data_IF_160039396483
#
_entry.id   IF_160039396483
#
_cell.length_a   1.000
_cell.length_b   1.000
_cell.length_c   1.000
_cell.angle_alpha   90.00
_cell.angle_beta   90.00
_cell.angle_gamma   90.00
#
_symmetry.space_group_name_H-M   'P 1'
#
loop_
_entity.id
_entity.type
_entity.pdbx_description
1 polymer ?
#
# COMPACT_ATOMS: atom_id res chain seq x y z
N UNK A 1 9.44 -10.55 45.70
CA UNK A 1 10.40 -10.19 44.25
C UNK A 1 8.96 -11.38 43.42
N UNK A 2 8.80 -10.37 42.75
CA UNK A 2 7.91 -10.56 41.32
C UNK A 2 9.32 -10.97 39.97
N UNK A 3 8.96 -12.40 39.77
CA UNK A 3 9.99 -12.56 38.93
C UNK A 3 9.85 -11.47 37.70
N UNK A 4 11.12 -11.45 37.41
CA UNK A 4 11.33 -10.24 35.57
C UNK A 4 10.68 -11.07 34.53
N UNK A 5 9.63 -11.05 33.95
CA UNK A 5 9.16 -11.78 33.68
C UNK A 5 9.68 -11.85 32.07
N UNK A 6 10.77 -12.96 31.90
CA UNK A 6 11.69 -13.33 30.89
C UNK A 6 10.98 -12.61 29.37
N UNK A 7 11.83 -11.82 28.49
CA UNK A 7 11.69 -11.71 27.23
C UNK A 7 11.49 -12.56 26.38
N UNK A 8 10.52 -12.68 25.63
CA UNK A 8 10.37 -13.84 25.01
C UNK A 8 9.98 -13.49 23.49
N UNK A 9 10.84 -14.51 22.51
CA UNK A 9 9.78 -14.23 21.40
C UNK A 9 8.44 -14.47 20.75
N UNK A 10 8.23 -15.25 21.08
CA UNK A 10 6.91 -14.81 21.52
C UNK A 10 5.77 -13.67 22.05
N UNK A 11 6.70 -13.10 23.20
CA UNK A 11 6.34 -11.64 24.09
C UNK A 11 6.27 -10.81 23.01
N UNK A 12 7.56 -10.49 21.83
CA UNK A 12 7.19 -9.45 21.70
C UNK A 12 6.74 -9.77 20.28
N UNK A 13 6.52 -10.98 19.45
CA UNK A 13 5.57 -11.13 18.36
C UNK A 13 3.74 -10.63 19.18
N UNK A 14 3.68 -11.00 20.24
CA UNK A 14 2.42 -10.56 21.31
C UNK A 14 2.21 -9.23 21.19
N UNK A 15 3.13 -8.51 21.22
CA UNK A 15 3.66 -7.17 21.43
C UNK A 15 3.39 -6.16 19.94
N UNK A 16 3.87 -7.04 19.09
CA UNK A 16 3.67 -6.33 17.92
C UNK A 16 2.24 -6.61 17.04
N UNK A 17 1.65 -7.64 17.60
CA UNK A 17 0.11 -7.65 16.72
C UNK A 17 -1.02 -7.13 17.77
N UNK A 18 -0.55 -6.47 19.32
CA UNK A 18 -1.47 -5.49 19.87
C UNK A 18 -1.19 -4.39 18.87
N UNK A 19 -0.21 -3.67 18.50
CA UNK A 19 0.19 -2.59 17.94
C UNK A 19 -0.55 -3.10 16.67
N UNK A 20 -0.68 -3.96 15.75
CA UNK A 20 -1.08 -3.95 14.48
C UNK A 20 -2.49 -3.70 15.06
N UNK A 21 -3.22 -4.71 15.50
CA UNK A 21 -4.86 -4.44 16.27
C UNK A 21 -5.43 -2.72 16.45
N UNK A 22 -4.35 -2.01 16.89
CA UNK A 22 -4.65 -0.93 17.38
C UNK A 22 -4.16 0.28 16.24
N UNK A 23 -3.73 -0.41 15.30
CA UNK A 23 -3.87 0.48 13.37
C UNK A 23 -2.13 0.99 13.93
N UNK A 24 -1.60 0.80 14.07
CA UNK A 24 -0.27 1.45 14.46
C UNK A 24 1.25 0.83 14.18
N UNK A 25 0.38 -0.52 13.39
CA UNK A 25 1.68 -1.17 12.10
C UNK A 25 0.72 -1.47 10.96
N UNK A 26 1.58 -1.47 9.88
CA UNK A 26 1.42 -1.29 8.45
C UNK A 26 2.02 -1.87 8.00
N UNK A 27 1.64 -2.49 6.78
CA UNK A 27 2.77 -3.37 5.53
C UNK A 27 2.98 -2.74 4.33
N UNK A 28 4.10 -2.67 4.48
CA UNK A 28 4.21 -2.06 2.71
C UNK A 28 5.07 -3.27 2.04
N UNK A 29 4.83 -3.51 0.48
CA UNK A 29 4.92 -4.48 -0.27
C UNK A 29 6.06 -3.92 -1.39
N UNK A 30 7.01 -3.58 -1.02
CA UNK A 30 7.63 -2.75 -2.23
C UNK A 30 8.26 -3.96 -2.95
N UNK A 31 8.64 -3.33 -4.32
CA UNK A 31 9.04 -4.48 -5.02
C UNK A 31 10.30 -4.81 -4.90
N UNK A 32 11.23 -5.83 -5.27
CA UNK A 32 12.53 -6.22 -5.34
C UNK A 32 13.33 -4.54 -5.62
N UNK A 33 13.22 -3.49 -6.07
CA UNK A 33 14.02 -2.39 -6.56
C UNK A 33 13.48 -1.82 -5.60
N UNK A 34 13.32 -1.61 -4.68
CA UNK A 34 12.21 -0.88 -3.76
C UNK A 34 11.04 0.09 -3.91
N UNK A 35 10.68 -0.23 -5.03
CA UNK A 35 9.84 0.64 -5.49
C UNK A 35 8.55 0.91 -4.71
N UNK A 36 8.03 1.59 -4.56
CA UNK A 36 6.08 1.80 -3.43
C UNK A 36 5.42 0.82 -4.66
N UNK A 37 4.54 0.10 -3.55
CA UNK A 37 3.34 -0.35 -4.16
C UNK A 37 2.22 0.63 -5.28
N UNK A 38 2.06 -0.45 -6.04
CA UNK A 38 2.14 0.63 -7.26
C UNK A 38 0.52 -0.60 -8.35
N UNK A 39 -0.41 -0.02 -9.17
CA UNK A 39 -1.72 -0.53 -9.61
C UNK A 39 -1.21 -0.39 -11.13
N UNK A 40 -1.49 -0.96 -11.91
CA UNK A 40 -1.96 -0.67 -13.06
C UNK A 40 -3.29 -0.81 -13.71
N UNK A 41 -3.53 0.31 -15.01
CA UNK A 41 -4.68 1.00 -15.26
C UNK A 41 -4.83 1.56 -16.63
N UNK A 42 -6.07 1.80 -16.80
CA UNK A 42 -5.97 2.61 -18.44
C UNK A 42 -6.64 3.66 -18.19
N UNK A 43 -6.15 4.26 -18.96
CA UNK A 43 -7.14 5.87 -18.70
C UNK A 43 -7.52 6.06 -19.82
N UNK A 44 -9.09 6.04 -19.79
CA UNK A 44 -9.64 6.44 -21.00
C UNK A 44 -10.26 8.04 -21.39
N UNK A 45 -9.90 8.58 -22.43
CA UNK A 45 -10.53 10.19 -22.91
C UNK A 45 -11.60 9.66 -23.35
N UNK A 46 -12.44 10.40 -23.37
CA UNK A 46 -13.78 10.34 -24.33
C UNK A 46 -14.34 11.68 -25.12
N UNK A 47 -15.02 12.15 -26.33
CA UNK A 47 -15.07 13.66 -26.22
C UNK A 47 -16.65 13.12 -26.91
N UNK A 48 -17.01 14.33 -26.26
CA UNK A 48 -19.14 14.45 -27.11
C UNK A 48 -19.31 15.50 -27.53
N UNK A 49 -20.20 15.67 -28.09
CA UNK A 49 -20.70 17.13 -28.46
C UNK A 49 -21.38 17.25 -27.08
N UNK A 50 -21.99 18.58 -27.15
CA UNK A 50 -23.18 18.87 -25.86
C UNK A 50 -23.96 19.08 -26.79
N UNK A 51 -25.31 18.83 -26.24
CA UNK A 51 -26.96 19.37 -26.69
C UNK A 51 -27.35 20.13 -25.46
N UNK A 52 -27.27 21.19 -25.36
CA UNK A 52 -28.10 22.23 -24.27
C UNK A 52 -27.51 21.76 -22.85
N UNK A 53 -26.25 21.82 -22.90
CA UNK A 53 -25.25 21.28 -21.63
C UNK A 53 -25.36 20.07 -21.56
N UNK A 54 -25.80 19.31 -22.19
CA UNK A 54 -25.61 17.41 -21.88
C UNK A 54 -24.69 17.35 -22.53
N UNK A 55 -23.89 16.02 -22.81
CA UNK A 55 -23.09 14.68 -23.03
C UNK A 55 -24.12 14.43 -24.05
N UNK A 56 -23.91 14.73 -25.45
CA UNK A 56 -24.74 13.55 -26.82
C UNK A 56 -23.72 12.29 -27.00
N UNK A 57 -23.93 11.09 -26.10
CA UNK A 57 -23.04 10.17 -26.25
C UNK A 57 -23.78 8.91 -27.79
N UNK A 58 -24.97 9.96 -28.32
CA UNK A 58 -25.13 9.46 -30.14
C UNK A 58 -23.91 9.83 -30.80
N UNK A 59 -22.94 10.90 -30.40
CA UNK A 59 -22.49 11.25 -31.63
C UNK A 59 -21.23 11.83 -30.97
N UNK A 60 -20.05 11.19 -31.73
CA UNK A 60 -18.50 11.52 -31.58
C UNK A 60 -18.06 12.61 -31.70
N UNK A 61 -17.58 13.20 -30.58
CA UNK A 61 -16.94 14.70 -30.53
C UNK A 61 -15.73 15.03 -32.08
N UNK A 62 -15.33 15.70 -31.55
CA UNK A 62 -14.40 16.63 -32.55
C UNK A 62 -13.17 15.85 -32.29
N UNK A 63 -12.78 14.77 -31.42
CA UNK A 63 -11.22 14.24 -31.68
C UNK A 63 -12.05 12.68 -31.49
N UNK A 64 -11.16 11.78 -31.74
CA UNK A 64 -11.22 10.44 -31.17
C UNK A 64 -11.35 10.22 -29.82
N UNK A 65 -11.90 9.11 -29.59
CA UNK A 65 -11.52 8.34 -28.22
C UNK A 65 -10.13 8.09 -27.42
N UNK A 66 -9.47 8.02 -26.82
CA UNK A 66 -8.08 7.62 -26.59
C UNK A 66 -8.01 6.64 -25.42
N UNK A 67 -7.07 5.76 -25.49
CA UNK A 67 -6.89 4.97 -24.42
C UNK A 67 -5.35 4.48 -24.03
N UNK A 68 -5.08 4.50 -22.66
CA UNK A 68 -3.50 4.42 -22.58
C UNK A 68 -3.33 3.58 -21.77
N UNK A 69 -2.09 2.71 -21.42
CA UNK A 69 -2.27 2.46 -19.84
C UNK A 69 -1.27 3.46 -18.81
N UNK A 70 -1.67 3.36 -17.70
CA UNK A 70 -1.75 4.07 -16.45
C UNK A 70 -1.16 3.44 -15.44
N UNK A 71 -0.01 3.80 -14.65
CA UNK A 71 0.21 3.25 -13.53
C UNK A 71 0.04 4.20 -12.02
N UNK A 72 -0.80 3.79 -10.96
CA UNK A 72 -0.80 4.31 -10.25
C UNK A 72 -0.09 4.13 -8.64
N UNK A 73 1.26 4.82 -7.85
CA UNK A 73 1.03 4.45 -6.56
C UNK A 73 -0.10 4.34 -5.84
N UNK A 74 0.01 3.48 -4.85
CA UNK A 74 -0.70 3.29 -3.95
C UNK A 74 -0.14 4.60 -2.71
N UNK A 75 -1.11 5.19 -2.30
CA UNK A 75 -1.02 6.26 -1.50
C UNK A 75 -1.14 6.15 0.49
N UNK A 76 -1.68 4.55 0.59
CA UNK A 76 -1.31 4.02 1.53
C UNK A 76 -0.67 2.67 2.23
N UNK A 77 -0.22 2.19 3.17
CA UNK A 77 0.40 1.30 3.78
C UNK A 77 -0.74 0.03 3.51
N UNK A 78 -0.78 -1.09 3.53
CA UNK A 78 -1.60 -2.05 3.57
C UNK A 78 -2.19 -2.35 5.24
N UNK A 79 -2.99 -1.80 5.85
CA UNK A 79 -3.30 -2.41 7.20
C UNK A 79 -3.77 -3.73 7.64
N UNK A 80 -2.89 -3.93 8.72
CA UNK A 80 -3.29 -5.34 9.44
C UNK A 80 -4.11 -5.98 9.68
N UNK A 81 -5.39 -6.72 9.15
CA UNK A 81 -6.18 -7.15 9.83
C UNK A 81 -6.01 -8.04 11.39
N UNK A 82 -4.94 -9.19 10.49
CA UNK A 82 -3.71 -10.37 12.01
C UNK A 82 -2.44 -10.47 11.62
N UNK A 83 -1.90 -10.33 12.73
CA UNK A 83 -0.78 -10.78 12.90
C UNK A 83 -0.34 -11.79 14.00
N UNK A 84 0.20 -12.85 13.24
CA UNK A 84 0.41 -14.15 14.08
C UNK A 84 1.90 -14.87 13.92
N UNK A 85 2.48 -15.35 15.22
CA UNK A 85 3.62 -16.26 14.97
C UNK A 85 3.57 -18.03 14.08
N UNK A 86 3.48 -17.66 12.78
CA UNK A 86 3.64 -18.78 12.18
C UNK A 86 3.97 -19.13 10.69
N UNK A 87 4.36 -20.07 10.42
CA UNK A 87 4.99 -19.99 9.58
C UNK A 87 4.20 -20.63 8.33
N UNK A 88 4.45 -20.69 6.91
CA UNK A 88 3.67 -21.14 5.75
C UNK A 88 2.92 -22.52 6.16
N UNK A 89 3.37 -23.18 7.15
CA UNK A 89 2.88 -24.58 6.71
C UNK A 89 1.25 -24.50 8.01
N UNK A 90 1.44 -23.14 8.60
CA UNK A 90 0.53 -22.90 9.47
C UNK A 90 0.97 -23.07 10.67
N UNK A 91 2.03 -23.66 10.86
CA UNK A 91 2.38 -23.85 12.42
C UNK A 91 2.96 -22.54 13.18
N UNK A 92 2.95 -23.20 14.66
CA UNK A 92 3.16 -21.91 14.89
C UNK A 92 4.59 -21.71 15.49
N UNK A 93 5.65 -20.69 14.89
CA UNK A 93 6.89 -20.27 14.62
C UNK A 93 7.10 -18.89 15.25
N UNK A 94 8.11 -18.69 16.18
CA UNK A 94 8.48 -17.36 16.50
C UNK A 94 9.45 -16.62 15.82
N UNK A 95 9.84 -16.88 14.94
CA UNK A 95 10.59 -16.53 13.84
C UNK A 95 9.96 -16.52 12.30
N UNK A 96 9.06 -16.77 12.37
CA UNK A 96 8.06 -16.38 11.11
C UNK A 96 6.68 -15.49 11.37
N UNK A 97 6.45 -14.37 11.15
CA UNK A 97 5.01 -13.36 11.14
C UNK A 97 4.34 -13.89 9.94
N UNK A 98 3.34 -14.20 10.39
CA UNK A 98 1.86 -13.86 9.32
C UNK A 98 1.19 -12.51 9.27
N UNK A 99 1.15 -12.04 8.55
CA UNK A 99 0.14 -10.54 8.19
C UNK A 99 -1.32 -11.26 7.29
N UNK A 100 -2.10 -10.79 7.76
CA UNK A 100 -3.13 -10.94 6.93
C UNK A 100 -3.60 -9.25 7.02
N UNK A 101 -3.57 -9.01 5.65
CA UNK A 101 -3.73 -7.45 5.19
C UNK A 101 -4.65 -7.31 4.54
N UNK A 102 -5.15 -5.57 4.54
CA UNK A 102 -6.20 -5.78 3.25
C UNK A 102 -6.25 -3.84 3.42
N UNK A 103 -6.52 -3.30 1.91
CA UNK A 103 -6.81 -2.32 1.71
C UNK A 103 -8.11 -1.55 1.60
N UNK A 104 -8.72 -0.58 1.93
CA UNK A 104 -9.65 0.40 1.51
C UNK A 104 -9.71 1.24 0.22
N UNK A 105 -8.20 1.40 -0.34
CA UNK A 105 -7.81 2.44 -1.37
C UNK A 105 -8.28 1.71 -2.46
N UNK A 106 -9.40 2.49 -3.04
CA UNK A 106 -10.01 2.22 -4.18
C UNK A 106 -9.37 3.27 -5.44
N UNK A 107 -8.43 2.93 -6.18
CA UNK A 107 -7.86 3.90 -7.19
C UNK A 107 -8.86 3.52 -8.15
N UNK A 108 -9.53 4.78 -8.88
CA UNK A 108 -10.30 5.41 -9.74
C UNK A 108 -10.74 6.36 -9.82
N UNK A 109 -11.06 7.33 -10.92
CA UNK A 109 -11.67 8.65 -10.89
C UNK A 109 -12.29 9.13 -12.27
N UNK A 110 -13.40 9.64 -12.39
CA UNK A 110 -13.75 10.10 -13.73
C UNK A 110 -13.57 11.66 -12.76
N UNK A 111 -12.96 12.35 -14.19
CA UNK A 111 -13.43 13.41 -14.11
C UNK A 111 -13.85 14.21 -15.36
N UNK A 112 -14.64 15.35 -15.71
CA UNK A 112 -15.31 15.97 -17.04
C UNK A 112 -14.92 17.52 -16.97
N UNK A 113 -14.77 18.16 -17.84
CA UNK A 113 -15.09 19.39 -18.51
C UNK A 113 -15.56 19.83 -19.99
N UNK A 114 -15.65 20.80 -19.92
CA UNK A 114 -16.48 21.40 -20.75
C UNK A 114 -15.50 22.34 -21.58
N UNK A 115 -15.42 22.23 -23.05
CA UNK A 115 -14.73 23.22 -23.77
C UNK A 115 -15.76 23.52 -24.94
N UNK A 116 -15.32 24.45 -25.61
CA UNK A 116 -15.83 24.66 -26.79
C UNK A 116 -14.70 24.67 -28.12
N UNK A 117 -15.27 24.54 -29.36
CA UNK A 117 -14.57 24.47 -30.41
C UNK A 117 -15.22 25.56 -31.68
N UNK A 118 -14.27 26.47 -32.43
CA UNK A 118 -15.37 27.08 -33.45
C UNK A 118 -15.13 26.06 -34.89
N UNK A 119 -16.29 26.29 -35.44
CA UNK A 119 -16.67 25.50 -36.90
C UNK A 119 -16.57 26.13 -37.64
N UNK A 120 -16.24 27.11 -38.83
CA UNK A 120 -16.44 27.66 -40.00
C UNK A 120 -17.56 26.98 -40.66
N UNK A 121 -18.77 28.09 -40.98
CA UNK A 121 -19.92 27.18 -42.04
C UNK A 121 -19.59 28.15 -42.97
N UNK A 122 -20.77 27.96 -43.75
CA UNK A 122 -20.82 28.70 -44.84
C UNK A 122 -21.16 29.91 -44.78
N UNK A 123 -21.74 30.13 -43.58
CA UNK A 123 -22.43 31.55 -43.96
C UNK A 123 -21.92 32.20 -42.39
N UNK A 124 -21.23 31.37 -41.46
CA UNK A 124 -20.84 32.33 -40.23
C UNK A 124 -20.33 31.21 -39.21
N UNK A 125 -18.89 31.38 -38.37
CA UNK A 125 -18.70 30.96 -37.28
C UNK A 125 -19.37 30.54 -36.07
N UNK A 126 -20.04 29.30 -36.10
CA UNK A 126 -20.15 28.57 -35.29
C UNK A 126 -19.30 28.06 -33.72
N UNK A 127 -19.87 27.87 -32.15
CA UNK A 127 -19.11 27.72 -31.09
C UNK A 127 -20.09 26.43 -30.89
N UNK A 128 -19.26 25.40 -30.67
CA UNK A 128 -19.80 24.04 -30.12
C UNK A 128 -19.56 23.53 -29.56
N UNK A 129 -20.23 22.98 -28.42
CA UNK A 129 -19.37 22.59 -27.15
C UNK A 129 -19.47 21.20 -26.93
N UNK A 130 -18.28 21.02 -26.43
CA UNK A 130 -18.07 19.64 -25.99
C UNK A 130 -17.31 19.29 -24.93
N UNK A 131 -17.92 18.44 -24.75
CA UNK A 131 -17.16 17.40 -22.94
C UNK A 131 -15.99 16.66 -23.65
N UNK A 132 -15.31 16.96 -22.82
CA UNK A 132 -13.81 15.75 -22.69
C UNK A 132 -14.16 15.18 -21.06
N UNK A 133 -14.45 13.67 -21.33
CA UNK A 133 -14.62 13.44 -20.04
C UNK A 133 -13.10 12.01 -19.47
N UNK A 134 -12.42 12.12 -18.67
CA UNK A 134 -11.17 11.17 -18.45
C UNK A 134 -11.54 10.46 -17.27
N UNK A 135 -11.92 9.02 -17.53
CA UNK A 135 -11.61 7.86 -16.72
C UNK A 135 -10.47 7.03 -16.56
N UNK A 136 -10.36 7.12 -15.42
CA UNK A 136 -8.98 6.06 -14.82
C UNK A 136 -9.76 5.44 -14.11
N UNK A 137 -9.04 3.78 -14.58
CA UNK A 137 -10.27 2.54 -14.31
C UNK A 137 -8.21 1.62 -13.97
N UNK A 138 -8.39 1.41 -12.48
CA UNK A 138 -7.30 0.44 -12.20
C UNK A 138 -7.39 -0.90 -11.77
N UNK A 139 -6.82 -2.18 -11.78
CA UNK A 139 -6.76 -3.03 -11.10
C UNK A 139 -6.82 -2.86 -9.49
N UNK A 140 -8.16 -3.83 -8.74
CA UNK A 140 -7.95 -3.90 -7.57
C UNK A 140 -6.87 -4.08 -6.76
N UNK A 141 -6.31 -3.18 -5.98
CA UNK A 141 -5.19 -3.41 -5.04
C UNK A 141 -5.66 -4.19 -4.20
N UNK A 142 -6.58 -4.46 -3.50
CA UNK A 142 -7.01 -5.88 -2.22
C UNK A 142 -6.85 -7.13 -2.97
N UNK A 143 -6.59 -7.14 -4.31
CA UNK A 143 -6.83 -8.68 -4.60
C UNK A 143 -5.28 -8.76 -5.69
N UNK A 144 -4.31 -7.51 -5.95
CA UNK A 144 -3.27 -7.43 -6.53
C UNK A 144 -1.95 -7.97 -5.26
N UNK A 145 -2.33 -7.16 -4.18
CA UNK A 145 -1.85 -7.33 -2.74
C UNK A 145 -2.47 -8.32 -1.73
N UNK A 146 -3.63 -9.00 -2.19
CA UNK A 146 -3.95 -10.17 -1.21
C UNK A 146 -2.96 -10.74 -0.66
N UNK A 147 -3.29 -11.27 0.41
CA UNK A 147 -2.20 -12.26 1.19
C UNK A 147 -2.52 -12.79 2.64
N UNK A 148 -1.99 -13.59 3.25
CA UNK A 148 -1.16 -13.19 3.98
C UNK A 148 0.41 -13.28 3.88
N UNK A 149 0.26 -12.09 4.23
CA UNK A 149 2.18 -11.81 3.59
C UNK A 149 3.03 -12.99 5.09
N UNK A 150 4.32 -13.43 5.10
CA UNK A 150 4.85 -13.84 5.79
C UNK A 150 6.35 -12.85 5.88
N UNK A 151 6.81 -12.61 7.44
CA UNK A 151 7.65 -11.82 7.30
C UNK A 151 9.01 -13.21 8.48
N UNK A 152 10.14 -13.18 7.23
CA UNK A 152 10.77 -13.66 8.28
C UNK A 152 11.93 -13.23 9.36
N UNK A 153 11.77 -13.41 10.42
CA UNK A 153 12.67 -12.22 11.40
C UNK A 153 14.30 -12.44 11.67
N UNK A 154 14.89 -13.43 11.52
CA UNK A 154 16.31 -13.53 11.26
C UNK A 154 16.67 -13.23 10.04
N UNK A 155 15.99 -12.72 9.01
CA UNK A 155 16.80 -12.07 7.62
C UNK A 155 15.83 -10.62 8.07
N UNK A 156 15.20 -9.81 8.58
CA UNK A 156 14.90 -8.48 9.10
C UNK A 156 16.25 -7.76 8.55
N UNK A 157 15.90 -6.36 7.75
CA UNK A 157 16.15 -4.90 8.23
C UNK A 157 15.44 -4.47 9.05
N UNK A 158 16.01 -4.05 10.08
CA UNK A 158 15.23 -2.79 10.48
C UNK A 158 16.09 -1.37 10.72
N UNK A 159 15.34 -0.19 10.49
CA UNK A 159 15.77 0.58 10.62
C UNK A 159 14.55 2.11 11.16
N UNK A 160 14.97 2.49 11.92
CA UNK A 160 14.31 4.45 12.18
C UNK A 160 15.09 5.18 11.39
N UNK A 161 13.88 5.89 11.23
CA UNK A 161 14.26 7.18 10.38
C UNK A 161 14.05 8.12 11.42
N UNK A 162 14.85 9.46 11.54
CA UNK A 162 14.80 10.73 11.94
C UNK A 162 13.45 11.08 12.56
N UNK A 163 12.45 10.69 11.51
CA UNK A 163 11.32 11.35 11.47
C UNK A 163 10.12 10.26 12.69
N UNK A 164 11.05 9.09 13.51
CA UNK A 164 10.60 8.21 14.19
C UNK A 164 9.94 6.88 13.38
N UNK A 165 9.25 7.15 12.01
CA UNK A 165 9.19 5.80 11.63
C UNK A 165 10.47 4.51 11.60
N UNK A 166 9.79 3.52 12.15
CA UNK A 166 10.42 2.11 12.51
C UNK A 166 9.85 1.39 10.85
N UNK A 167 10.67 0.51 10.61
CA UNK A 167 11.04 -0.07 9.58
C UNK A 167 10.78 -1.05 9.67
N UNK A 168 10.65 -3.03 9.44
CA UNK A 168 11.48 -3.97 9.32
C UNK A 168 11.35 -4.51 7.83
N UNK A 169 12.05 -5.05 7.08
CA UNK A 169 12.22 -5.40 5.95
C UNK A 169 12.68 -6.73 5.79
N UNK A 170 11.89 -7.40 5.45
CA UNK A 170 12.45 -8.59 5.09
C UNK A 170 12.45 -9.45 3.75
N UNK A 171 12.91 -10.45 2.94
CA UNK A 171 12.37 -10.92 1.11
C UNK A 171 11.49 -11.51 1.47
N UNK A 172 10.18 -11.29 1.10
CA UNK A 172 9.13 -12.14 1.11
C UNK A 172 9.12 -12.99 -0.54
N UNK A 173 7.95 -13.65 -1.00
CA UNK A 173 7.82 -14.61 -2.17
C UNK A 173 7.93 -13.81 -3.57
N UNK A 174 6.83 -12.99 -3.47
CA UNK A 174 6.59 -12.02 -4.30
C UNK A 174 6.84 -11.05 -4.13
N UNK A 175 6.78 -9.99 -3.20
CA UNK A 175 7.02 -8.74 -2.83
C UNK A 175 8.20 -8.87 -1.18
N UNK A 176 8.95 -8.05 -1.32
CA UNK A 176 9.76 -7.67 0.22
C UNK A 176 8.57 -7.34 1.04
N UNK A 177 8.22 -7.62 2.01
CA UNK A 177 7.58 -7.55 3.19
C UNK A 177 8.13 -6.69 4.17
N UNK A 178 7.29 -5.24 4.50
CA UNK A 178 8.31 -3.96 5.23
C UNK A 178 7.35 -3.94 6.43
N UNK A 179 7.20 -4.75 7.32
CA UNK A 179 6.30 -3.86 8.82
C UNK A 179 6.51 -2.52 8.68
N UNK A 180 6.10 -1.31 8.67
CA UNK A 180 6.13 0.06 9.14
C UNK A 180 5.23 0.45 10.38
N UNK A 181 5.76 0.72 11.16
CA UNK A 181 5.07 2.00 12.02
C UNK A 181 5.54 2.88 12.06
N UNK A 182 4.38 3.72 11.94
CA UNK A 182 4.08 5.05 11.20
C UNK A 182 4.36 6.16 12.86
N UNK A 183 5.57 7.02 13.21
CA UNK A 183 5.80 7.75 13.94
C UNK A 183 4.88 8.74 14.22
N UNK A 184 4.10 9.14 13.88
CA UNK A 184 3.17 10.59 13.63
C UNK A 184 2.06 10.59 14.65
N UNK A 185 1.91 8.43 14.74
CA UNK A 185 0.93 8.82 15.94
C UNK A 185 1.48 8.46 17.44
N UNK A 186 2.62 8.68 17.21
CA UNK A 186 3.46 8.57 18.70
C UNK A 186 4.48 10.12 18.95
N UNK A 187 3.71 10.36 19.59
CA UNK A 187 4.26 11.78 20.53
C UNK A 187 5.39 10.93 21.94
N UNK A 188 5.40 9.36 22.27
CA UNK A 188 5.44 9.07 23.13
C UNK A 188 7.04 7.80 22.58
N UNK A 189 8.28 8.85 22.97
CA UNK A 189 9.73 8.36 22.62
C UNK A 189 9.94 6.58 23.00
N UNK A 190 9.48 6.65 24.32
CA UNK A 190 9.05 5.11 24.78
C UNK A 190 8.71 4.06 24.56
N UNK A 191 7.58 4.61 23.68
CA UNK A 191 6.75 3.30 22.85
C UNK A 191 7.66 3.23 21.77
N UNK A 192 8.52 4.19 21.07
CA UNK A 192 9.27 3.76 19.88
C UNK A 192 10.06 3.17 20.18
N UNK A 193 10.98 3.13 21.50
CA UNK A 193 11.47 2.14 21.55
C UNK A 193 11.60 1.20 21.59
N UNK A 194 10.58 1.09 22.44
CA UNK A 194 10.19 -0.40 23.09
C UNK A 194 9.33 -1.32 21.80
N UNK A 195 9.30 -0.81 20.74
CA UNK A 195 8.91 -1.13 19.24
C UNK A 195 10.02 -1.13 18.40
N UNK A 196 11.22 -0.83 18.16
CA UNK A 196 12.09 -1.14 18.06
C UNK A 196 12.86 -2.64 18.69
N UNK A 197 13.02 -2.22 19.87
CA UNK A 197 13.39 -2.65 20.47
C UNK A 197 12.73 -4.48 20.18
N UNK A 198 11.53 -5.14 20.35
CA UNK A 198 10.86 -5.92 20.25
C UNK A 198 11.21 -6.08 18.64
N UNK A 199 11.12 -5.50 17.88
CA UNK A 199 11.80 -6.33 15.96
C UNK A 199 13.10 -6.54 16.23
N UNK A 200 14.22 -5.63 17.11
CA UNK A 200 15.54 -6.39 17.05
C UNK A 200 15.61 -7.61 18.11
N UNK A 201 14.88 -7.55 19.25
CA UNK A 201 14.92 -9.14 19.60
C UNK A 201 14.64 -10.16 18.90
N UNK A 202 13.23 -9.96 18.43
CA UNK A 202 12.80 -10.89 17.32
C UNK A 202 14.15 -11.06 16.36
N UNK A 203 14.78 -10.49 15.59
CA UNK A 203 15.34 -10.63 14.51
C UNK A 203 16.71 -11.12 15.60
N UNK A 204 17.02 -10.61 16.26
CA UNK A 204 18.37 -11.87 17.59
C UNK A 204 18.10 -12.96 17.88
N UNK A 205 16.86 -13.10 18.54
CA UNK A 205 16.02 -14.48 18.66
C UNK A 205 16.12 -15.88 17.34
N UNK A 206 16.13 -14.94 16.36
CA UNK A 206 15.69 -15.82 14.95
C UNK A 206 17.07 -15.56 14.13
N UNK A 207 18.14 -15.25 14.34
CA UNK A 207 19.58 -15.43 13.78
C UNK A 207 19.82 -16.37 14.42
N UNK A 208 20.10 -17.59 12.72
CA UNK A 208 20.63 -18.75 12.78
C UNK A 208 22.46 -18.65 13.46
N UNK A 209 22.99 -17.46 13.16
CA UNK A 209 24.19 -17.07 13.35
C UNK A 209 24.47 -16.98 14.48
N UNK A 210 23.40 -16.48 15.11
CA UNK A 210 23.59 -16.41 17.03
C UNK A 210 23.65 -17.47 17.58
N UNK A 211 23.44 -18.56 16.99
CA UNK A 211 23.94 -20.35 17.81
C UNK A 211 25.26 -20.67 17.46
N UNK A 212 25.97 -19.78 16.45
CA UNK A 212 27.64 -19.94 16.19
C UNK A 212 28.39 -19.36 17.11
N UNK A 213 27.93 -18.68 18.31
CA UNK A 213 28.53 -17.81 19.56
C UNK A 213 29.50 -17.10 19.19
N UNK A 214 29.12 -16.03 17.57
CA UNK A 214 29.99 -15.24 17.34
C UNK A 214 28.73 -14.11 17.70
#
# INVERSE_FOLDING_TARGET
MAAAQQQTAEGAQRFLALLAKDGHLNVGLPDKNGALMSVQGTRKTTYRWQNKGVPDNSRPGPYDDTSAPVTAPLKWLLVIRKLEGMNESANADACTTRAETTTTEKLGSTSSDSHWLTKETFFNVERLWYQTTITDEYEDPAVKYAGPHFFAWGRAVISRAANGRITARAPGLKFNTELVFLGDMVKDPDLADRVEYAMKFLKASCDKTAATGF
#
